data_IF_730004275766
#
_entry.id   IF_730004275766
#
_cell.length_a   1.000
_cell.length_b   1.000
_cell.length_c   1.000
_cell.angle_alpha   90.00
_cell.angle_beta   90.00
_cell.angle_gamma   90.00
#
_symmetry.space_group_name_H-M   'P 1'
#
loop_
_entity.id
_entity.type
_entity.pdbx_description
1 polymer ?
#
# COMPACT_ATOMS: atom_id res chain seq x y z
N UNK A 1 -18.96 -5.60 6.96
CA UNK A 1 -19.12 -4.11 7.15
C UNK A 1 -20.08 -3.25 7.50
N UNK A 2 -19.93 -2.16 7.99
CA UNK A 2 -21.25 -1.26 8.41
C UNK A 2 -21.05 -0.21 8.59
N UNK A 3 -22.22 0.42 8.26
CA UNK A 3 -22.15 2.40 7.92
C UNK A 3 -22.91 2.58 8.87
N UNK A 4 -22.72 4.12 9.43
CA UNK A 4 -23.72 4.85 10.37
C UNK A 4 -23.79 5.66 9.44
N UNK A 5 -25.68 6.18 9.29
CA UNK A 5 -26.11 7.08 8.27
C UNK A 5 -26.38 7.98 8.93
N UNK A 6 -26.70 9.28 8.35
CA UNK A 6 -27.30 10.86 9.32
C UNK A 6 -29.00 10.49 8.79
N UNK A 7 -29.62 11.78 8.06
CA UNK A 7 -30.36 12.00 7.42
C UNK A 7 -30.41 11.32 6.04
N UNK A 8 -29.14 11.83 5.61
CA UNK A 8 -29.25 11.32 4.07
C UNK A 8 -28.82 10.19 4.38
N UNK A 9 -29.37 9.23 3.34
CA UNK A 9 -29.02 7.70 3.04
C UNK A 9 -27.47 7.40 1.96
N UNK A 10 -27.89 8.59 1.21
CA UNK A 10 -26.47 8.72 0.41
C UNK A 10 -24.96 8.83 1.07
N UNK A 11 -25.18 9.24 1.55
CA UNK A 11 -23.54 9.47 2.55
C UNK A 11 -23.63 9.38 3.93
N UNK A 12 -22.54 8.58 3.88
CA UNK A 12 -22.84 7.85 5.82
C UNK A 12 -21.65 8.62 5.84
N UNK A 13 -22.19 9.00 7.73
CA UNK A 13 -21.69 9.81 8.56
C UNK A 13 -19.93 9.08 8.40
N UNK A 14 -19.99 7.13 8.89
CA UNK A 14 -18.85 6.42 8.96
C UNK A 14 -19.00 5.61 8.72
N UNK A 15 -17.91 4.88 8.36
CA UNK A 15 -17.82 3.78 7.75
C UNK A 15 -17.19 2.72 8.46
N UNK A 16 -17.24 1.43 8.90
CA UNK A 16 -15.85 0.44 9.78
C UNK A 16 -16.30 -1.12 9.40
N UNK A 17 -15.18 -1.93 9.50
CA UNK A 17 -15.66 -3.30 9.60
C UNK A 17 -15.56 -3.69 10.93
N UNK A 18 -16.52 -5.19 11.27
CA UNK A 18 -16.12 -6.08 12.28
C UNK A 18 -16.39 -7.40 11.76
N UNK A 19 -15.69 -8.28 11.96
CA UNK A 19 -16.30 -9.86 12.59
C UNK A 19 -17.73 -9.68 13.48
N UNK A 20 -17.75 -8.90 14.16
CA UNK A 20 -18.80 -9.02 15.25
C UNK A 20 -19.42 -7.27 15.42
N UNK A 21 -20.01 -7.39 14.48
CA UNK A 21 -20.99 -5.63 14.45
C UNK A 21 -21.70 -5.14 15.29
N UNK A 22 -22.17 -6.13 16.17
CA UNK A 22 -22.94 -5.65 17.54
C UNK A 22 -22.30 -5.75 18.84
N UNK A 23 -20.88 -6.25 18.63
CA UNK A 23 -20.34 -5.60 19.66
C UNK A 23 -19.58 -4.52 19.46
N UNK A 24 -19.23 -4.35 18.42
CA UNK A 24 -18.07 -3.25 17.52
C UNK A 24 -19.08 -2.23 17.99
N UNK A 25 -20.33 -1.96 17.42
CA UNK A 25 -21.65 -0.57 17.86
C UNK A 25 -21.71 -0.35 18.83
N UNK A 26 -21.81 -1.08 19.52
CA UNK A 26 -21.74 -1.10 21.43
C UNK A 26 -20.34 -0.14 21.85
N UNK A 27 -19.19 -1.21 21.26
CA UNK A 27 -18.26 0.04 21.61
C UNK A 27 -18.09 1.38 21.31
N UNK A 28 -18.76 1.73 20.17
CA UNK A 28 -18.87 3.28 19.97
C UNK A 28 -19.78 4.01 20.48
N UNK A 29 -20.53 3.27 20.94
CA UNK A 29 -21.57 4.33 22.18
C UNK A 29 -20.76 4.11 23.38
N UNK A 30 -20.05 3.41 24.00
CA UNK A 30 -19.30 3.97 25.25
C UNK A 30 -17.90 4.65 24.97
N UNK A 31 -17.25 4.89 23.75
CA UNK A 31 -16.47 5.71 23.07
C UNK A 31 -16.79 7.62 23.24
N UNK A 32 -16.35 8.64 24.28
CA UNK A 32 -16.60 9.47 24.17
C UNK A 32 -16.85 10.93 22.80
N UNK A 33 -15.19 10.34 22.62
CA UNK A 33 -15.17 10.85 21.48
C UNK A 33 -15.76 10.87 19.97
N UNK A 34 -16.62 9.59 19.96
CA UNK A 34 -17.97 9.41 18.76
C UNK A 34 -18.55 9.71 19.12
N UNK A 35 -19.13 10.12 20.29
CA UNK A 35 -20.49 11.06 20.82
C UNK A 35 -21.29 11.94 19.52
N UNK A 36 -20.46 12.33 18.81
CA UNK A 36 -20.77 13.56 17.64
C UNK A 36 -21.64 12.86 17.11
N UNK A 37 -20.61 11.63 16.56
CA UNK A 37 -21.26 11.00 15.31
C UNK A 37 -22.24 10.37 15.77
N UNK A 38 -22.35 9.61 16.69
CA UNK A 38 -23.61 8.75 17.26
C UNK A 38 -25.01 9.76 17.35
N UNK A 39 -25.06 11.13 17.83
CA UNK A 39 -25.88 11.91 17.64
C UNK A 39 -26.56 11.94 16.81
N UNK A 40 -25.69 12.11 15.59
CA UNK A 40 -26.23 12.68 14.15
C UNK A 40 -26.94 11.24 13.38
N UNK A 41 -26.36 10.08 13.71
CA UNK A 41 -26.68 9.25 13.49
C UNK A 41 -28.38 8.48 13.42
N UNK A 42 -29.01 8.00 12.51
CA UNK A 42 -30.21 7.71 12.44
C UNK A 42 -30.52 6.08 12.05
N UNK A 43 -29.31 5.72 11.21
CA UNK A 43 -29.66 4.09 10.68
C UNK A 43 -28.25 3.45 10.72
N UNK A 44 -27.77 2.55 11.08
CA UNK A 44 -26.76 1.53 10.79
C UNK A 44 -27.55 0.25 9.48
N UNK A 45 -26.44 0.75 8.43
CA UNK A 45 -26.79 -0.83 7.88
C UNK A 45 -25.20 -1.19 7.56
N UNK A 46 -25.01 -2.62 7.17
CA UNK A 46 -23.94 -3.54 6.78
C UNK A 46 -24.35 -4.38 5.66
N UNK A 47 -23.19 -4.73 5.04
CA UNK A 47 -22.72 -5.35 3.85
C UNK A 47 -21.64 -6.58 4.37
N UNK A 48 -22.40 -8.11 4.24
CA UNK A 48 -21.62 -8.90 4.64
C UNK A 48 -20.65 -9.34 3.46
N UNK A 49 -19.55 -10.00 4.01
CA UNK A 49 -18.19 -9.94 2.84
C UNK A 49 -17.89 -11.96 3.01
N UNK A 50 -17.26 -12.17 2.22
CA UNK A 50 -16.69 -13.69 2.50
C UNK A 50 -15.61 -13.98 3.01
N UNK A 51 -15.06 -12.49 3.56
CA UNK A 51 -13.67 -12.97 4.42
C UNK A 51 -13.22 -11.31 4.77
N UNK A 52 -12.33 -11.62 5.86
CA UNK A 52 -11.49 -10.36 5.96
C UNK A 52 -11.03 -9.26 5.01
N UNK A 53 -10.54 -10.16 3.83
CA UNK A 53 -9.63 -9.24 2.67
C UNK A 53 -10.57 -8.44 2.11
N UNK A 54 -11.46 -9.05 1.92
CA UNK A 54 -12.91 -8.45 1.12
C UNK A 54 -13.91 -7.30 1.98
N UNK A 55 -13.74 -7.32 3.11
CA UNK A 55 -14.29 -6.55 4.33
C UNK A 55 -12.99 -5.58 4.47
N UNK A 56 -11.67 -5.65 4.29
CA UNK A 56 -10.78 -4.88 4.17
C UNK A 56 -10.57 -3.63 3.20
N UNK A 57 -11.03 -4.56 1.42
CA UNK A 57 -10.86 -3.71 0.67
C UNK A 57 -11.70 -2.87 0.58
N UNK A 58 -13.33 -3.55 0.71
CA UNK A 58 -14.45 -2.61 0.57
C UNK A 58 -14.64 -1.51 1.61
N UNK A 59 -13.96 -1.49 2.69
CA UNK A 59 -13.53 -0.65 3.83
C UNK A 59 -12.66 0.78 3.07
N UNK A 60 -11.40 0.41 2.72
CA UNK A 60 -10.86 1.00 1.96
C UNK A 60 -11.23 2.15 0.72
N UNK A 61 -11.95 1.37 0.34
CA UNK A 61 -12.54 1.87 -1.43
C UNK A 61 -14.35 2.61 -0.91
N UNK A 62 -14.92 1.88 0.12
CA UNK A 62 -15.76 2.82 0.51
C UNK A 62 -15.37 4.25 0.97
N UNK A 63 -14.91 4.20 2.22
CA UNK A 63 -14.28 5.70 2.67
C UNK A 63 -13.29 6.55 1.34
N UNK A 64 -12.85 5.98 0.84
CA UNK A 64 -12.04 6.97 -0.52
C UNK A 64 -13.28 7.65 -1.21
N UNK A 65 -14.07 6.65 -1.80
CA UNK A 65 -15.06 7.48 -2.72
C UNK A 65 -16.35 8.26 -2.05
N UNK A 66 -16.53 7.69 -0.83
CA UNK A 66 -17.91 8.58 -0.10
C UNK A 66 -16.88 9.58 1.02
N UNK A 67 -16.12 9.66 1.40
CA UNK A 67 -15.64 10.59 2.42
C UNK A 67 -16.35 10.71 3.96
N UNK A 68 -16.06 9.72 4.33
CA UNK A 68 -17.32 10.22 5.27
C UNK A 68 -16.88 11.03 6.68
N UNK A 69 -17.49 12.08 6.99
CA UNK A 69 -17.57 13.10 7.89
C UNK A 69 -16.33 12.62 8.86
N UNK A 70 -16.88 11.49 9.68
CA UNK A 70 -16.12 10.81 11.11
C UNK A 70 -14.88 10.16 10.60
N UNK A 71 -14.95 9.95 9.39
CA UNK A 71 -13.48 8.95 9.15
C UNK A 71 -12.16 9.65 9.13
N UNK A 72 -11.07 9.45 9.88
CA UNK A 72 -9.92 9.98 9.98
C UNK A 72 -9.44 9.79 9.26
N UNK A 73 -8.57 8.38 8.63
CA UNK A 73 -7.72 7.54 8.26
C UNK A 73 -8.58 7.29 6.57
N UNK A 74 -7.72 7.18 5.73
CA UNK A 74 -8.19 6.70 4.23
C UNK A 74 -8.88 7.61 3.61
N UNK A 75 -9.37 8.89 3.82
CA UNK A 75 -9.90 10.05 3.47
C UNK A 75 -8.98 10.86 2.34
N UNK A 76 -7.58 10.97 2.72
CA UNK A 76 -6.48 11.67 1.63
C UNK A 76 -5.59 11.04 0.88
N UNK A 77 -6.14 11.06 -0.40
CA UNK A 77 -5.21 10.70 -1.42
C UNK A 77 -3.86 11.62 -1.34
N UNK A 78 -2.78 10.83 -0.60
CA UNK A 78 -1.54 12.07 -0.78
C UNK A 78 -0.47 11.33 -1.67
N UNK A 79 0.20 12.39 -2.03
CA UNK A 79 1.20 11.83 -3.07
C UNK A 79 2.31 10.59 -2.87
N UNK A 80 2.12 9.24 -3.03
CA UNK A 80 2.47 8.55 -2.70
C UNK A 80 4.32 8.31 -3.37
N UNK A 81 4.97 8.21 -2.06
CA UNK A 81 6.52 8.56 -3.11
C UNK A 81 7.24 7.50 -2.61
N UNK A 82 8.13 6.59 -3.30
CA UNK A 82 9.53 5.78 -3.26
C UNK A 82 11.03 5.82 -3.33
N UNK A 83 11.67 5.55 -2.21
CA UNK A 83 13.29 5.60 -2.86
C UNK A 83 13.95 4.18 -3.96
N UNK A 84 13.98 5.03 -5.19
CA UNK A 84 14.01 4.37 -6.45
C UNK A 84 16.15 4.21 -5.85
N UNK A 85 16.26 2.65 -6.01
CA UNK A 85 17.78 2.98 -6.23
C UNK A 85 18.28 2.40 -7.85
N UNK A 86 18.80 3.86 -8.78
CA UNK A 86 19.20 3.79 -10.00
C UNK A 86 21.31 3.26 -10.02
N UNK A 87 21.55 2.52 -10.14
CA UNK A 87 23.27 1.89 -9.83
C UNK A 87 23.82 2.11 -8.85
N UNK A 88 24.12 3.70 -8.17
CA UNK A 88 24.61 3.70 -7.63
C UNK A 88 24.10 5.14 -6.64
N UNK A 89 22.87 5.83 -6.61
CA UNK A 89 21.95 6.69 -6.35
C UNK A 89 20.56 5.96 -6.03
N UNK A 90 20.21 6.81 -5.12
CA UNK A 90 18.84 6.59 -4.55
C UNK A 90 17.79 7.85 -4.60
N UNK A 91 17.29 7.86 -5.26
CA UNK A 91 16.19 9.32 -5.83
C UNK A 91 14.98 8.96 -5.22
N UNK A 92 14.31 10.29 -4.95
CA UNK A 92 12.79 9.67 -4.57
C UNK A 92 11.40 9.68 -5.47
N UNK A 93 10.91 9.44 -5.87
CA UNK A 93 10.04 8.72 -7.15
C UNK A 93 8.93 9.19 -6.61
N UNK A 94 7.72 9.69 -7.63
CA UNK A 94 6.37 9.29 -7.36
C UNK A 94 5.37 8.57 -8.05
N UNK A 95 4.41 8.06 -7.07
CA UNK A 95 3.39 6.84 -7.77
C UNK A 95 2.36 7.81 -8.95
N UNK A 96 3.16 8.99 -9.36
CA UNK A 96 2.28 9.64 -10.27
C UNK A 96 3.00 9.84 -11.59
N UNK A 97 4.40 9.84 -11.38
CA UNK A 97 5.50 9.45 -12.37
C UNK A 97 6.17 8.61 -12.41
N UNK A 98 6.00 7.41 -11.62
CA UNK A 98 6.13 6.05 -12.08
C UNK A 98 5.48 4.80 -11.55
N UNK A 99 5.21 4.36 -12.16
CA UNK A 99 4.13 3.37 -12.36
C UNK A 99 5.02 1.84 -10.79
N UNK A 100 4.52 1.99 -9.83
CA UNK A 100 5.40 1.50 -8.67
C UNK A 100 4.76 0.00 -8.26
N UNK A 101 3.33 -0.69 -9.55
CA UNK A 101 3.32 -2.17 -9.59
C UNK A 101 4.05 -2.52 -10.58
N UNK A 102 5.12 -1.75 -11.52
CA UNK A 102 5.89 -2.69 -12.38
C UNK A 102 7.62 -2.00 -12.20
N UNK A 103 7.69 -0.86 -11.75
CA UNK A 103 9.14 -0.61 -11.66
C UNK A 103 9.86 -1.18 -11.04
N UNK A 104 11.06 -1.61 -11.19
CA UNK A 104 11.84 -2.42 -10.20
C UNK A 104 12.78 -1.32 -8.93
N UNK A 105 13.21 -1.98 -8.30
CA UNK A 105 13.97 -1.34 -7.21
C UNK A 105 13.76 -0.02 -6.63
N UNK A 106 12.32 -0.35 -6.50
CA UNK A 106 11.41 0.70 -5.50
C UNK A 106 12.02 0.25 -4.09
N UNK A 107 11.55 1.08 -2.84
CA UNK A 107 11.95 0.85 -1.50
C UNK A 107 10.98 1.83 -0.59
N UNK A 108 10.27 1.07 -0.23
CA UNK A 108 9.52 2.08 1.03
C UNK A 108 8.18 2.80 0.14
N UNK A 109 7.20 2.64 1.09
CA UNK A 109 5.56 3.79 0.61
C UNK A 109 5.63 4.69 1.28
N UNK A 110 6.16 5.69 1.18
CA UNK A 110 5.75 6.88 1.99
C UNK A 110 4.95 7.72 1.87
N UNK A 111 4.26 8.60 2.86
CA UNK A 111 3.30 9.48 2.36
C UNK A 111 4.11 10.61 1.92
N UNK A 112 5.94 11.35 2.26
CA UNK A 112 6.03 12.50 1.50
C UNK A 112 7.40 12.02 1.36
N UNK A 113 8.25 12.75 0.64
CA UNK A 113 9.33 13.37 0.64
C UNK A 113 10.41 12.93 1.51
N UNK A 114 9.39 13.85 2.85
CA UNK A 114 10.36 14.10 4.21
C UNK A 114 11.04 12.76 4.89
N UNK A 115 9.29 11.81 4.58
CA UNK A 115 9.21 10.62 5.47
C UNK A 115 10.54 9.74 4.56
N UNK A 116 10.22 9.91 3.51
CA UNK A 116 11.56 9.00 2.46
C UNK A 116 12.84 9.58 3.02
N UNK A 117 13.26 10.74 2.85
CA UNK A 117 15.25 10.73 3.45
C UNK A 117 14.92 10.81 4.68
N UNK A 118 14.17 10.45 5.17
CA UNK A 118 14.33 10.09 7.33
C UNK A 118 14.70 8.71 7.25
N UNK A 119 13.46 8.21 6.48
CA UNK A 119 14.03 6.66 6.21
C UNK A 119 15.61 6.43 5.84
N UNK A 120 16.18 6.86 4.66
CA UNK A 120 17.25 7.28 3.96
C UNK A 120 18.41 6.94 4.70
N UNK A 121 18.20 8.53 5.71
CA UNK A 121 19.54 8.89 6.96
C UNK A 121 19.44 8.02 7.93
N UNK A 122 17.88 7.12 8.40
CA UNK A 122 18.11 5.86 9.22
C UNK A 122 18.99 5.18 9.31
N UNK A 123 18.65 4.35 8.00
CA UNK A 123 19.46 3.29 7.38
C UNK A 123 20.70 3.79 7.01
N UNK A 124 21.16 4.94 6.47
CA UNK A 124 22.94 5.23 6.24
C UNK A 124 23.57 5.37 7.58
N UNK A 125 22.66 5.94 8.93
CA UNK A 125 23.21 5.96 10.14
C UNK A 125 23.64 4.80 10.76
N UNK A 126 22.74 3.43 10.40
CA UNK A 126 22.79 2.76 11.12
C UNK A 126 23.83 1.42 10.55
N UNK A 127 23.96 1.69 9.33
CA UNK A 127 25.08 1.42 8.36
C UNK A 127 26.36 2.07 8.78
N UNK A 128 26.59 3.34 8.62
CA UNK A 128 27.28 3.90 8.89
C UNK A 128 27.88 4.31 7.19
N UNK A 129 26.34 4.51 6.33
CA UNK A 129 26.76 4.90 4.85
C UNK A 129 27.27 6.57 4.69
N UNK A 130 28.02 6.77 3.62
CA UNK A 130 28.14 8.37 3.16
C UNK A 130 27.30 9.13 2.27
N UNK A 131 26.62 9.63 3.22
CA UNK A 131 25.12 11.05 2.75
C UNK A 131 26.04 11.18 1.51
N UNK A 132 26.98 11.51 0.95
CA UNK A 132 27.45 12.56 0.01
C UNK A 132 27.40 11.57 -1.09
N UNK A 133 27.25 10.33 -1.03
CA UNK A 133 27.19 9.26 -2.08
C UNK A 133 25.33 8.89 -1.89
N UNK A 134 25.03 8.99 -1.30
CA UNK A 134 23.20 9.02 -1.19
C UNK A 134 22.51 10.19 -1.87
N UNK A 135 23.61 11.21 -2.09
CA UNK A 135 22.68 12.24 -2.77
C UNK A 135 22.39 12.96 -1.41
N UNK A 136 22.19 12.68 -0.31
CA UNK A 136 21.54 13.43 0.95
C UNK A 136 22.87 14.68 1.37
N UNK A 137 23.59 15.03 1.00
CA UNK A 137 24.57 15.55 1.34
C UNK A 137 25.26 16.27 0.03
N UNK A 138 25.63 17.53 -0.33
CA UNK A 138 26.60 17.55 -1.37
C UNK A 138 28.07 17.14 -1.06
N UNK A 139 29.05 16.73 -1.71
CA UNK A 139 29.81 16.24 -1.50
C UNK A 139 31.46 16.98 -2.81
N UNK A 140 32.59 16.88 -1.41
CA UNK A 140 33.54 17.82 -2.51
C UNK A 140 34.42 16.46 -2.87
N UNK A 141 34.73 16.51 -3.93
CA UNK A 141 35.94 15.16 -4.69
C UNK A 141 36.81 14.98 -3.71
N UNK A 142 37.21 14.11 -3.67
CA UNK A 142 38.86 13.51 -2.75
C UNK A 142 38.67 13.95 -1.59
N UNK A 143 38.04 14.37 -0.67
CA UNK A 143 37.66 14.54 0.66
C UNK A 143 36.85 13.82 1.82
N UNK A 144 37.32 13.58 2.58
CA UNK A 144 36.34 12.35 3.35
C UNK A 144 35.30 13.61 3.82
N UNK A 145 34.49 13.07 3.68
CA UNK A 145 32.84 13.81 4.29
C UNK A 145 33.41 14.20 5.72
N UNK A 146 32.61 14.98 6.60
CA UNK A 146 32.41 15.08 7.96
C UNK A 146 31.87 14.38 8.69
N UNK A 147 31.08 13.03 8.27
CA UNK A 147 30.47 11.94 8.85
C UNK A 147 31.59 11.06 9.37
N UNK A 148 32.76 11.36 8.20
CA UNK A 148 33.94 9.97 8.34
C UNK A 148 34.47 10.60 9.18
N UNK A 149 35.12 11.96 9.07
CA UNK A 149 35.74 12.30 10.41
C UNK A 149 35.40 11.97 11.37
N UNK A 150 33.94 12.12 12.10
CA UNK A 150 33.19 11.59 13.00
C UNK A 150 33.01 9.68 13.41
N UNK A 151 33.50 9.66 12.50
CA UNK A 151 33.99 8.00 12.15
C UNK A 151 32.46 7.25 12.48
N UNK A 152 30.96 8.08 12.10
CA UNK A 152 30.10 7.66 11.31
C UNK A 152 29.84 7.56 9.87
N UNK A 153 30.70 7.02 9.14
CA UNK A 153 30.99 6.98 7.54
C UNK A 153 32.23 5.85 7.49
N UNK A 154 31.73 4.70 6.71
CA UNK A 154 32.88 4.08 6.35
C UNK A 154 33.83 4.90 5.59
N UNK A 155 33.38 6.15 4.84
CA UNK A 155 34.35 6.82 4.05
C UNK A 155 34.77 6.42 2.62
N UNK A 156 33.68 5.71 1.85
CA UNK A 156 33.59 5.35 0.86
C UNK A 156 33.90 6.79 -0.45
N UNK A 157 33.81 7.74 0.01
CA UNK A 157 33.62 8.98 -0.07
C UNK A 157 35.32 9.58 -0.93
N UNK A 158 36.33 8.68 0.27
CA UNK A 158 37.73 9.34 0.47
C UNK A 158 38.48 7.76 -0.14
N UNK A 159 37.86 6.52 -0.75
CA UNK A 159 38.59 5.32 -0.68
C UNK A 159 38.74 4.72 0.66
N UNK A 160 38.32 5.29 1.59
CA UNK A 160 38.54 4.28 2.80
C UNK A 160 37.98 2.81 3.13
N UNK A 161 36.56 2.95 2.35
CA UNK A 161 35.62 1.54 1.45
C UNK A 161 35.64 1.60 0.01
N UNK A 162 35.45 0.46 -0.07
CA UNK A 162 34.95 1.24 -1.81
C UNK A 162 33.70 0.98 -2.27
N UNK A 163 33.66 1.88 -3.33
CA UNK A 163 31.68 2.42 -3.74
C UNK A 163 30.77 0.67 -3.97
N UNK A 164 31.64 -0.03 -4.22
CA UNK A 164 31.14 -1.42 -4.15
C UNK A 164 30.60 -2.05 -2.70
N UNK A 165 31.19 -1.85 -2.24
CA UNK A 165 31.49 -2.22 -0.59
C UNK A 165 29.61 -1.61 -0.13
N UNK A 166 30.15 -0.29 -0.17
CA UNK A 166 29.00 1.06 -0.08
C UNK A 166 27.69 0.39 -0.57
N UNK A 167 27.77 0.57 -1.83
CA UNK A 167 26.26 0.14 -2.22
C UNK A 167 25.67 -1.55 -1.92
N UNK A 168 26.74 -3.06 -1.98
CA UNK A 168 26.41 -3.81 -1.44
C UNK A 168 25.17 -3.48 -0.12
N UNK A 169 26.11 -2.67 1.13
CA UNK A 169 25.58 -2.53 2.41
C UNK A 169 24.26 -2.07 2.31
N UNK A 170 24.13 -0.60 1.49
CA UNK A 170 22.75 0.08 1.17
C UNK A 170 22.05 -0.73 0.73
N UNK A 171 21.96 -1.54 -0.34
CA UNK A 171 21.51 -2.51 -1.03
C UNK A 171 20.73 -3.48 -0.22
N UNK A 172 21.37 -4.19 0.78
CA UNK A 172 21.41 -5.27 1.27
C UNK A 172 20.29 -4.71 2.71
N UNK A 173 20.26 -3.27 3.02
CA UNK A 173 19.36 -2.68 4.20
C UNK A 173 18.35 -2.52 3.56
N UNK A 174 18.22 -1.66 2.32
CA UNK A 174 17.12 -1.61 1.49
C UNK A 174 15.84 -2.95 1.21
N UNK A 175 16.73 -4.12 1.06
CA UNK A 175 15.74 -5.01 1.14
C UNK A 175 14.74 -5.44 1.70
N UNK A 176 14.72 -4.96 3.01
CA UNK A 176 13.74 -5.07 3.94
C UNK A 176 12.60 -4.32 3.81
N UNK A 177 12.73 -3.23 2.95
CA UNK A 177 11.66 -2.16 2.39
C UNK A 177 11.18 -2.20 1.22
N UNK A 178 11.45 -3.40 0.14
CA UNK A 178 11.27 -3.56 -1.39
C UNK A 178 10.34 -3.67 -1.46
N UNK A 179 9.51 -3.04 -2.33
CA UNK A 179 8.40 -3.27 -3.24
C UNK A 179 8.07 -3.73 -4.04
N UNK A 180 6.77 -4.73 -3.73
CA UNK A 180 6.95 -6.16 -4.72
C UNK A 180 6.26 -5.41 -6.33
N UNK A 181 6.51 -5.97 -7.26
CA UNK A 181 6.61 -5.44 -8.40
C UNK A 181 5.13 -6.83 -8.99
N UNK A 182 4.01 -6.44 -9.03
CA UNK A 182 2.74 -7.63 -9.85
C UNK A 182 3.41 -8.39 -10.34
N UNK A 183 3.88 -9.38 -9.93
CA UNK A 183 3.93 -10.74 -10.67
C UNK A 183 3.38 -11.77 -11.40
N UNK A 184 2.08 -11.34 -12.07
CA UNK A 184 1.25 -11.71 -12.62
C UNK A 184 1.35 -10.57 -13.82
N UNK A 185 1.24 -10.94 -15.08
CA UNK A 185 0.77 -10.47 -16.62
C UNK A 185 -0.14 -10.00 -16.38
N UNK A 186 -1.39 -10.48 -15.91
CA UNK A 186 -2.88 -10.08 -16.34
C UNK A 186 -3.59 -9.67 -14.58
N UNK A 187 -4.99 -9.54 -14.70
CA UNK A 187 -5.43 -9.29 -13.07
C UNK A 187 -5.40 -10.84 -12.75
N UNK A 188 -5.82 -10.82 -11.73
CA UNK A 188 -6.08 -11.99 -10.82
C UNK A 188 -7.66 -12.25 -9.80
N UNK A 189 -7.79 -13.05 -9.49
CA UNK A 189 -8.63 -13.30 -8.79
C UNK A 189 -8.54 -14.16 -7.81
N UNK A 190 -8.60 -13.34 -5.99
CA UNK A 190 -8.39 -13.97 -4.94
C UNK A 190 -9.96 -14.56 -4.78
N UNK A 191 -9.67 -15.94 -3.97
CA UNK A 191 -11.03 -16.23 -3.38
C UNK A 191 -11.05 -16.24 -2.00
N UNK A 192 -11.96 -15.63 -1.24
CA UNK A 192 -12.87 -15.55 0.16
C UNK A 192 -13.79 -16.61 -0.42
N UNK A 193 -14.33 -17.64 0.90
CA UNK A 193 -15.10 -18.65 0.83
C UNK A 193 -15.83 -18.72 2.52
N UNK A 194 -17.08 -18.15 2.86
CA UNK A 194 -17.95 -18.17 4.30
C UNK A 194 -18.53 -19.34 3.89
N UNK A 195 -19.06 -20.33 4.81
CA UNK A 195 -20.44 -21.27 4.17
C UNK A 195 -21.49 -20.56 3.61
N UNK A 196 -22.09 -19.33 3.92
CA UNK A 196 -23.20 -18.93 3.44
C UNK A 196 -22.99 -18.16 1.83
N UNK A 197 -21.08 -17.66 1.53
CA UNK A 197 -21.23 -16.86 0.15
C UNK A 197 -19.47 -17.66 -0.18
N UNK A 198 -19.24 -17.30 -1.28
CA UNK A 198 -18.13 -16.85 -1.87
C UNK A 198 -17.82 -16.06 -2.16
N UNK A 199 -16.79 -15.08 -2.39
CA UNK A 199 -16.64 -13.95 -3.29
C UNK A 199 -14.76 -13.87 -4.00
N UNK A 200 -15.01 -13.72 -5.43
CA UNK A 200 -13.69 -13.65 -6.38
C UNK A 200 -13.32 -12.09 -6.04
N UNK A 201 -12.13 -11.88 -5.49
CA UNK A 201 -11.77 -10.13 -5.62
C UNK A 201 -10.99 -10.46 -6.62
N UNK A 202 -11.10 -9.33 -7.71
CA UNK A 202 -10.60 -9.20 -9.07
C UNK A 202 -9.74 -7.68 -8.74
N UNK A 203 -8.17 -8.49 -8.93
CA UNK A 203 -7.39 -7.89 -8.53
C UNK A 203 -6.33 -7.08 -9.67
N UNK A 204 -5.81 -6.53 -10.08
CA UNK A 204 -4.61 -5.85 -11.46
C UNK A 204 -3.83 -4.85 -10.71
N UNK A 205 -2.09 -4.79 -10.45
CA UNK A 205 -1.33 -4.37 -10.11
C UNK A 205 -1.71 -3.20 -8.89
N UNK A 206 -1.91 -4.32 -7.76
CA UNK A 206 -2.34 -3.96 -6.55
C UNK A 206 -3.41 -3.12 -6.63
N UNK A 207 -4.64 -3.37 -7.73
CA UNK A 207 -5.82 -2.50 -7.08
C UNK A 207 -6.52 -3.57 -7.03
N UNK A 208 -7.45 -3.28 -6.00
CA UNK A 208 -8.76 -3.82 -6.22
C UNK A 208 -9.94 -3.62 -7.06
N UNK A 209 -10.27 -4.31 -8.25
CA UNK A 209 -11.58 -3.34 -8.98
C UNK A 209 -12.77 -3.72 -8.42
N UNK A 210 -13.05 -4.62 -7.81
CA UNK A 210 -14.32 -5.41 -6.97
C UNK A 210 -14.12 -6.77 -6.74
N UNK A 211 -15.73 -7.06 -5.94
CA UNK A 211 -15.92 -8.65 -5.86
C UNK A 211 -16.91 -9.25 -7.03
N UNK A 212 -16.86 -10.29 -7.41
CA UNK A 212 -18.09 -11.53 -7.69
C UNK A 212 -17.66 -12.22 -7.31
N UNK A 213 -19.41 -12.79 -7.41
CA UNK A 213 -19.81 -13.93 -6.73
C UNK A 213 -19.76 -15.07 -7.34
N UNK A 214 -19.27 -14.89 -8.77
CA UNK A 214 -18.73 -16.18 -9.72
C UNK A 214 -17.59 -15.40 -10.46
N UNK A 215 -16.45 -16.60 -10.60
CA UNK A 215 -15.14 -16.35 -11.54
C UNK A 215 -15.72 -15.98 -12.95
N UNK A 216 -17.28 -16.16 -13.76
CA UNK A 216 -17.18 -15.86 -15.33
C UNK A 216 -17.90 -14.62 -15.19
N UNK A 217 -17.69 -13.81 -14.12
CA UNK A 217 -18.25 -12.28 -14.36
C UNK A 217 -16.81 -11.68 -13.88
N UNK A 218 -15.74 -12.27 -13.59
CA UNK A 218 -14.67 -11.68 -13.31
C UNK A 218 -14.33 -10.20 -14.57
N UNK A 219 -14.56 -10.77 -15.99
CA UNK A 219 -14.10 -10.06 -16.74
C UNK A 219 -15.10 -8.77 -16.82
N UNK A 220 -16.15 -8.63 -15.83
CA UNK A 220 -16.86 -7.14 -16.25
C UNK A 220 -16.16 -6.17 -15.45
N UNK A 221 -15.26 -6.67 -14.82
CA UNK A 221 -14.60 -5.92 -13.69
C UNK A 221 -12.84 -5.17 -13.72
N UNK A 222 -11.93 -6.34 -15.03
CA UNK A 222 -11.22 -6.02 -15.86
C UNK A 222 -11.28 -4.63 -16.40
N UNK A 223 -10.15 -3.50 -15.72
CA UNK A 223 -9.76 -2.49 -16.57
C UNK A 223 -8.28 -2.02 -16.21
N UNK A 224 -7.76 -1.26 -17.25
CA UNK A 224 -6.61 -0.84 -16.83
C UNK A 224 -6.52 0.25 -15.65
N UNK A 225 -5.50 -0.08 -14.62
CA UNK A 225 -5.74 0.76 -13.13
C UNK A 225 -4.88 2.22 -13.98
N UNK A 226 -5.78 2.90 -13.13
CA UNK A 226 -4.70 4.25 -13.67
C UNK A 226 -3.98 4.81 -12.57
N UNK A 227 -3.27 3.90 -12.07
CA UNK A 227 -2.41 4.26 -10.86
C UNK A 227 -2.28 3.21 -9.39
N UNK A 228 -1.00 3.45 -8.72
CA UNK A 228 -1.16 2.96 -7.67
C UNK A 228 -2.21 2.62 -5.99
N UNK A 229 -2.68 1.80 -5.89
CA UNK A 229 -3.39 2.12 -4.60
C UNK A 229 -2.51 1.30 -3.32
N UNK A 230 -1.92 2.28 -2.64
CA UNK A 230 -0.82 2.01 -1.22
C UNK A 230 -1.65 1.64 -0.56
N UNK A 231 -3.01 1.78 0.08
CA UNK A 231 -3.64 0.73 1.15
C UNK A 231 -4.15 -0.38 0.45
N UNK A 232 -4.34 -0.26 -0.75
CA UNK A 232 -4.88 -1.92 -1.54
C UNK A 232 -3.51 -2.31 -1.71
N UNK A 233 -2.33 -1.80 -2.02
CA UNK A 233 -0.98 -3.08 -1.62
C UNK A 233 -0.50 -3.49 -0.34
N UNK A 234 -0.99 -2.49 0.58
CA UNK A 234 -0.99 -3.42 2.42
C UNK A 234 -1.73 -4.05 2.29
N UNK A 235 -3.04 -4.34 1.90
CA UNK A 235 -3.86 -5.12 2.47
C UNK A 235 -3.46 -6.61 1.44
N UNK A 236 -3.24 -6.28 0.16
CA UNK A 236 -3.33 -7.41 -0.70
C UNK A 236 -1.99 -8.15 -0.18
N UNK A 237 -0.31 -7.42 -0.42
CA UNK A 237 0.84 -7.79 -0.72
C UNK A 237 0.93 -9.24 -0.20
N UNK A 238 0.90 -9.46 1.19
CA UNK A 238 1.27 -10.53 1.92
C UNK A 238 -0.08 -11.88 1.60
N UNK A 239 -1.51 -11.36 1.61
CA UNK A 239 -2.44 -12.63 1.05
C UNK A 239 -1.88 -13.06 -0.43
N UNK A 240 -2.14 -12.28 -1.38
CA UNK A 240 -1.72 -12.90 -2.51
C UNK A 240 -0.32 -13.44 -2.81
N UNK A 241 0.73 -12.92 -2.23
CA UNK A 241 2.53 -14.13 -1.91
C UNK A 241 2.73 -15.53 -1.02
N UNK A 242 1.56 -14.91 -0.04
CA UNK A 242 1.64 -15.87 1.08
C UNK A 242 1.07 -17.50 0.30
N UNK A 243 0.43 -17.71 -0.53
CA UNK A 243 0.14 -19.25 -0.55
C UNK A 243 -1.16 -19.52 0.09
N UNK A 244 -1.67 -19.30 0.72
CA UNK A 244 -3.01 -19.37 1.62
C UNK A 244 -4.02 -18.86 0.86
N UNK A 245 -4.13 -18.27 -0.24
CA UNK A 245 -5.31 -18.39 -0.60
C UNK A 245 -5.51 -19.09 -2.03
N UNK A 246 -6.57 -19.31 -2.51
CA UNK A 246 -6.60 -19.66 -3.41
C UNK A 246 -6.65 -18.47 -4.43
N UNK A 247 -5.74 -18.40 -5.53
CA UNK A 247 -5.37 -17.48 -6.82
C UNK A 247 -5.96 -17.86 -7.94
N UNK A 248 -6.62 -17.77 -8.72
CA UNK A 248 -7.15 -17.70 -10.39
C UNK A 248 -6.82 -16.32 -11.00
N UNK A 249 -5.69 -16.77 -11.81
CA UNK A 249 -4.81 -15.82 -13.02
C UNK A 249 -6.29 -15.88 -13.90
N UNK A 250 -6.67 -14.37 -14.63
CA UNK A 250 -7.58 -14.27 -16.05
C UNK A 250 -6.55 -13.74 -16.80
N UNK A 251 -6.45 -14.75 -17.35
CA UNK A 251 -5.82 -14.53 -18.60
C UNK A 251 -6.25 -13.69 -19.87
N UNK A 252 -5.58 -12.61 -20.35
CA UNK A 252 -6.44 -12.22 -21.23
C UNK A 252 -6.57 -12.18 -23.01
N UNK A 253 -6.05 -13.79 -22.99
CA UNK A 253 -6.00 -14.54 -24.08
C UNK A 253 -7.18 -15.06 -24.20
N UNK A 254 -7.80 -15.85 -23.36
CA UNK A 254 -8.94 -17.02 -22.94
C UNK A 254 -10.24 -16.78 -23.19
N UNK A 255 -10.36 -15.50 -23.84
CA UNK A 255 -11.74 -14.94 -24.48
C UNK A 255 -12.01 -14.77 -26.01
N UNK A 256 -10.83 -15.83 -26.77
CA UNK A 256 -11.10 -15.56 -28.04
C UNK A 256 -11.61 -17.13 -28.71
N UNK A 257 -11.74 -17.86 -27.52
CA UNK A 257 -12.52 -19.26 -27.60
C UNK A 257 -13.52 -19.46 -27.77
N UNK A 258 -14.47 -18.89 -27.48
CA UNK A 258 -16.04 -18.73 -27.39
C UNK A 258 -16.46 -17.45 -28.09
N UNK A 259 -16.37 -17.91 -29.52
CA UNK A 259 -17.45 -17.48 -30.24
C UNK A 259 -17.17 -17.98 -31.84
#
# INVERSE_FOLDING_TARGET
MYLFHGESDTMPLYIGKSVNIRSRVLSHLRTPDEAAMLRQSRRISWICTAGEIGALLLEARLIKEQQPLFNKRLRRNRQLCALQLNEKRVDVVYAKEVDFSRAPNLFGLFANRRAALQALQTIADEQKLCYGLLGLEPLSRGRACFRSALKRCAGACCGKESHEEHALRLRQSLERLRVVCWPWQGAVALKEQHPEMTQYHIIQNWLWLGAVNSLEDATTLIRTPAGFDHDGYKILCKPLLSGNYEITELDPANDQRAS
#
